data_IF_943073122667
#
_entry.id   IF_943073122667
#
_cell.length_a   1.000
_cell.length_b   1.000
_cell.length_c   1.000
_cell.angle_alpha   90.00
_cell.angle_beta   90.00
_cell.angle_gamma   90.00
#
_symmetry.space_group_name_H-M   'P 1'
#
loop_
_entity.id
_entity.type
_entity.pdbx_description
1 polymer ?
#
# COMPACT_ATOMS: atom_id res chain seq x y z
N UNK A 1 -37.44 -5.93 -16.09
CA UNK A 1 -37.03 -5.07 -16.58
C UNK A 1 -35.34 -5.12 -16.87
N UNK A 2 -34.57 -5.60 -17.71
CA UNK A 2 -33.11 -5.61 -17.52
C UNK A 2 -32.84 -4.18 -18.96
N UNK A 3 -32.31 -3.19 -18.59
CA UNK A 3 -32.18 -2.13 -18.88
C UNK A 3 -30.63 -2.62 -19.50
N UNK A 4 -30.66 -2.30 -20.39
CA UNK A 4 -29.87 -2.07 -21.18
C UNK A 4 -28.51 -1.49 -20.99
N UNK A 5 -27.71 -2.24 -20.33
CA UNK A 5 -26.31 -1.99 -19.79
C UNK A 5 -25.09 -1.45 -20.70
N UNK A 6 -24.93 -0.31 -21.21
CA UNK A 6 -24.22 0.03 -22.05
C UNK A 6 -22.62 -0.23 -21.27
N UNK A 7 -21.45 -0.71 -22.57
CA UNK A 7 -20.26 -0.75 -22.32
C UNK A 7 -19.63 0.36 -21.15
N UNK A 8 -19.10 -0.69 -20.26
CA UNK A 8 -18.81 0.81 -18.75
C UNK A 8 -17.18 0.09 -18.19
N UNK A 9 -15.97 0.69 -18.50
CA UNK A 9 -15.05 0.85 -18.03
C UNK A 9 -14.74 1.41 -16.46
N UNK A 10 -14.58 0.48 -16.11
CA UNK A 10 -14.33 1.06 -14.69
C UNK A 10 -13.42 0.92 -13.83
N UNK A 11 -13.06 1.79 -13.10
CA UNK A 11 -11.63 1.87 -12.77
C UNK A 11 -11.43 1.39 -11.49
N UNK A 12 -10.26 0.99 -11.17
CA UNK A 12 -10.07 0.08 -9.64
C UNK A 12 -11.67 -0.13 -8.85
N UNK A 13 -12.14 -0.99 -9.81
CA UNK A 13 -14.03 -1.27 -8.82
C UNK A 13 -13.74 -2.60 -7.68
N UNK A 14 -12.15 -2.65 -7.48
CA UNK A 14 -11.90 -3.83 -6.50
C UNK A 14 -11.75 -2.97 -5.18
N UNK A 15 -11.67 -1.71 -5.02
CA UNK A 15 -10.90 -1.04 -3.66
C UNK A 15 -11.86 -0.92 -3.41
N UNK A 16 -13.53 -0.66 -2.88
CA UNK A 16 -14.77 -0.37 -2.14
C UNK A 16 -14.49 -1.69 -1.43
N UNK A 17 -14.87 -2.72 -1.79
CA UNK A 17 -14.86 -3.68 -1.02
C UNK A 17 -13.44 -4.29 0.35
N UNK A 18 -12.10 -3.80 -0.55
CA UNK A 18 -10.76 -3.51 -0.02
C UNK A 18 -11.11 -2.79 1.17
N UNK A 19 -12.05 -1.31 1.07
CA UNK A 19 -11.72 -0.38 2.04
C UNK A 19 -12.84 -1.15 3.08
N UNK A 20 -13.91 -1.76 2.68
CA UNK A 20 -14.90 -2.10 3.80
C UNK A 20 -14.37 -3.33 5.02
N UNK A 21 -13.72 -3.94 4.34
CA UNK A 21 -12.56 -4.94 5.11
C UNK A 21 -12.09 -4.06 6.81
N UNK A 22 -11.60 -2.55 6.59
CA UNK A 22 -10.99 -2.24 7.65
C UNK A 22 -11.93 -1.24 8.18
N UNK A 23 -13.23 -0.78 7.46
CA UNK A 23 -13.91 0.22 7.92
C UNK A 23 -15.83 -0.17 8.23
N UNK A 24 -15.80 -1.73 7.89
CA UNK A 24 -17.01 -2.18 8.07
C UNK A 24 -17.45 -1.91 10.16
N UNK A 25 -18.04 -2.02 10.64
CA UNK A 25 -19.03 -2.12 11.64
C UNK A 25 -17.97 -3.37 12.73
N UNK A 26 -17.32 -2.86 13.63
CA UNK A 26 -16.82 -4.17 14.33
C UNK A 26 -15.13 -4.44 13.79
N UNK A 27 -14.96 -3.95 12.74
CA UNK A 27 -13.35 -3.89 12.18
C UNK A 27 -12.32 -3.10 13.28
N UNK A 28 -11.36 -3.79 13.46
CA UNK A 28 -9.92 -3.11 14.04
C UNK A 28 -8.82 -3.71 13.52
N UNK A 29 -7.44 -3.12 13.85
CA UNK A 29 -6.63 -3.29 13.33
C UNK A 29 -5.48 -3.32 14.76
N UNK A 30 -4.44 -4.41 15.44
CA UNK A 30 -3.57 -4.72 16.17
C UNK A 30 -1.78 -3.78 15.68
N UNK A 31 -1.53 -2.74 15.80
CA UNK A 31 -0.17 -2.24 15.38
C UNK A 31 0.65 -2.24 16.73
N UNK A 32 1.87 -2.79 15.75
CA UNK A 32 3.06 -2.67 16.87
C UNK A 32 3.97 -1.30 16.03
N UNK A 33 4.53 -0.61 16.35
CA UNK A 33 6.08 0.21 15.65
C UNK A 33 6.83 -0.76 16.16
N UNK A 34 7.85 -1.19 15.58
CA UNK A 34 8.58 -2.29 15.63
C UNK A 34 10.08 -1.73 15.37
N UNK A 35 11.16 -1.89 16.17
CA UNK A 35 12.42 -1.38 15.64
C UNK A 35 13.93 -2.49 15.51
N UNK A 36 14.66 -1.92 14.91
CA UNK A 36 15.91 -3.17 15.13
C UNK A 36 16.92 -2.32 14.39
N UNK A 37 18.14 -2.74 14.49
CA UNK A 37 19.37 -2.32 14.08
C UNK A 37 19.34 -2.79 12.46
N UNK A 38 19.91 -1.96 11.98
CA UNK A 38 20.05 -2.51 10.33
C UNK A 38 21.09 -3.70 10.32
N UNK A 39 22.28 -3.93 11.43
CA UNK A 39 23.29 -5.28 11.42
C UNK A 39 22.64 -5.77 11.83
N UNK A 40 21.48 -5.85 12.75
CA UNK A 40 20.73 -6.95 12.99
C UNK A 40 20.15 -7.98 11.79
N UNK A 41 19.25 -7.01 10.93
CA UNK A 41 19.07 -8.03 9.88
C UNK A 41 18.83 -6.59 8.51
N UNK A 42 18.96 -6.68 7.06
CA UNK A 42 18.51 -5.85 6.43
C UNK A 42 16.76 -6.07 5.94
N UNK A 43 15.80 -5.03 5.72
CA UNK A 43 15.17 -5.03 5.74
C UNK A 43 14.67 -5.99 4.43
N UNK A 44 14.84 -6.95 3.44
CA UNK A 44 14.25 -7.56 2.54
C UNK A 44 14.43 -8.85 3.38
N UNK A 45 15.45 -9.22 4.44
CA UNK A 45 15.12 -10.75 5.53
C UNK A 45 14.29 -10.00 6.21
N UNK A 46 14.32 -9.07 7.16
CA UNK A 46 12.24 -8.69 7.78
C UNK A 46 10.96 -9.40 6.74
N UNK A 47 11.34 -8.39 5.64
CA UNK A 47 9.95 -8.68 4.76
C UNK A 47 9.88 -10.31 4.60
N UNK A 48 10.99 -10.98 4.03
CA UNK A 48 10.76 -12.30 3.43
C UNK A 48 10.59 -13.37 4.58
N UNK A 49 11.49 -13.07 5.53
CA UNK A 49 11.84 -14.28 6.35
C UNK A 49 11.01 -14.38 7.88
N UNK A 50 10.76 -13.07 8.14
CA UNK A 50 9.96 -12.74 9.43
C UNK A 50 8.93 -12.74 9.10
N UNK A 51 8.04 -11.96 7.90
CA UNK A 51 6.63 -11.25 7.56
C UNK A 51 6.30 -12.52 6.92
N UNK A 52 7.12 -12.43 5.71
CA UNK A 52 6.89 -13.88 4.67
C UNK A 52 6.06 -13.32 3.46
N UNK A 53 5.41 -14.05 2.66
CA UNK A 53 5.22 -13.61 1.14
C UNK A 53 3.79 -13.01 1.23
N UNK A 54 3.47 -12.17 0.49
CA UNK A 54 1.99 -11.97 0.60
C UNK A 54 1.46 -12.71 0.46
N UNK A 55 1.39 -13.65 -0.52
CA UNK A 55 0.58 -14.83 -0.59
C UNK A 55 1.43 -15.73 0.12
N UNK A 56 0.42 -16.10 0.98
CA UNK A 56 0.73 -17.37 2.30
C UNK A 56 1.31 -18.84 1.73
N UNK A 57 0.72 -18.91 0.84
CA UNK A 57 0.79 -20.93 0.26
C UNK A 57 2.59 -20.58 -0.30
N UNK A 58 3.00 -19.24 -0.74
CA UNK A 58 4.51 -19.54 -1.24
C UNK A 58 5.75 -18.58 0.13
N UNK A 59 5.14 -18.24 1.40
CA UNK A 59 5.57 -17.73 2.23
C UNK A 59 6.84 -18.70 2.67
N UNK A 60 7.86 -18.48 3.51
CA UNK A 60 9.02 -19.44 3.87
C UNK A 60 8.31 -19.96 5.01
N UNK A 61 8.90 -21.22 5.56
CA UNK A 61 8.62 -21.60 6.53
C UNK A 61 9.28 -21.02 7.35
N UNK A 62 8.21 -20.71 8.94
CA UNK A 62 8.57 -20.02 9.91
C UNK A 62 8.48 -18.98 9.89
N UNK A 63 8.33 -18.04 8.62
CA UNK A 63 7.71 -16.69 8.74
C UNK A 63 6.26 -16.61 9.56
N UNK A 64 6.43 -15.52 9.85
CA UNK A 64 4.18 -15.07 10.35
C UNK A 64 3.18 -15.48 9.62
N UNK A 65 3.26 -14.69 8.13
CA UNK A 65 2.35 -15.62 7.19
C UNK A 65 2.42 -16.61 7.41
N UNK A 66 3.38 -17.97 7.00
CA UNK A 66 3.55 -19.26 6.73
C UNK A 66 2.80 -19.71 8.38
N UNK A 67 3.03 -19.27 9.54
CA UNK A 67 2.97 -19.93 10.69
C UNK A 67 0.82 -19.48 11.00
N UNK A 68 0.64 -18.26 10.29
CA UNK A 68 -0.77 -18.05 10.75
C UNK A 68 -1.53 -19.23 9.69
N UNK A 69 -1.10 -18.86 8.34
CA UNK A 69 -1.46 -19.87 7.28
C UNK A 69 -1.60 -21.38 7.95
N UNK A 70 -0.46 -22.25 8.39
CA UNK A 70 -0.43 -23.40 9.09
C UNK A 70 -1.74 -23.54 10.09
N UNK A 71 -1.77 -22.95 10.54
CA UNK A 71 -2.27 -22.68 12.15
C UNK A 71 -3.62 -22.08 12.20
N UNK A 72 -4.47 -21.73 11.10
CA UNK A 72 -5.38 -20.75 10.79
C UNK A 72 -6.62 -20.95 11.81
N UNK A 73 -6.87 -22.04 12.00
CA UNK A 73 -8.05 -22.81 12.53
C UNK A 73 -7.64 -22.84 14.44
N UNK A 74 -6.63 -23.46 14.89
CA UNK A 74 -5.89 -23.29 16.04
C UNK A 74 -5.71 -22.16 16.15
N UNK A 75 -5.07 -21.00 15.78
CA UNK A 75 -5.46 -19.38 16.00
C UNK A 75 -6.45 -18.64 15.98
N UNK A 76 -7.76 -19.60 15.67
CA UNK A 76 -9.54 -18.85 15.76
C UNK A 76 -10.11 -18.32 14.31
N UNK A 77 -9.31 -18.45 13.13
CA UNK A 77 -9.38 -17.39 12.40
C UNK A 77 -10.67 -18.64 11.53
N UNK A 78 -11.73 -17.63 10.68
CA UNK A 78 -12.70 -18.25 10.33
C UNK A 78 -12.54 -18.83 9.06
N UNK A 79 -11.77 -17.61 8.42
CA UNK A 79 -11.37 -18.30 7.08
C UNK A 79 -9.47 -18.82 6.95
N UNK A 80 -9.45 -19.37 5.69
CA UNK A 80 -8.20 -19.61 5.35
C UNK A 80 -7.57 -18.42 4.66
N UNK A 81 -6.13 -18.48 5.49
CA UNK A 81 -5.56 -17.22 4.71
C UNK A 81 -5.34 -17.27 3.10
N UNK A 82 -5.67 -15.93 2.65
CA UNK A 82 -5.18 -15.63 1.01
C UNK A 82 -4.00 -14.53 0.79
N UNK A 83 -4.28 -14.12 -0.41
CA UNK A 83 -3.60 -13.15 -1.09
C UNK A 83 -4.13 -11.78 -0.04
N UNK A 84 -5.43 -11.60 -0.15
CA UNK A 84 -5.80 -10.20 0.44
C UNK A 84 -5.76 -10.46 1.91
N UNK A 85 -6.35 -11.60 2.68
CA UNK A 85 -6.20 -11.77 3.79
C UNK A 85 -5.33 -12.61 4.45
N UNK A 86 -4.31 -11.98 4.60
CA UNK A 86 -2.97 -12.73 4.70
C UNK A 86 -2.21 -12.64 6.20
N UNK A 87 -3.19 -12.14 7.16
CA UNK A 87 -2.99 -11.86 8.60
C UNK A 87 -2.68 -10.96 9.22
N UNK A 88 -0.92 -10.34 8.63
CA UNK A 88 -0.08 -9.46 9.29
C UNK A 88 0.01 -8.40 8.07
N UNK A 89 0.07 -7.31 8.27
CA UNK A 89 0.88 -6.52 7.22
C UNK A 89 2.00 -6.16 7.94
N UNK A 90 3.12 -4.74 7.25
CA UNK A 90 4.83 -4.26 7.60
C UNK A 90 4.60 -3.65 6.73
N UNK A 91 5.26 -2.53 6.82
CA UNK A 91 6.10 -1.14 5.99
C UNK A 91 6.73 -2.41 5.17
N UNK A 92 6.92 -1.76 3.98
CA UNK A 92 7.80 -2.19 2.91
C UNK A 92 8.95 -2.13 2.66
N UNK A 93 9.31 -0.66 2.90
CA UNK A 93 10.47 0.27 3.19
C UNK A 93 10.60 0.87 4.46
N UNK A 94 11.91 1.17 5.21
CA UNK A 94 12.40 2.62 6.00
C UNK A 94 11.17 3.51 5.37
N UNK A 95 10.84 4.41 4.23
CA UNK A 95 10.61 5.42 3.71
C UNK A 95 9.11 5.13 4.39
N UNK A 96 8.16 3.55 3.86
CA UNK A 96 7.24 3.30 3.37
C UNK A 96 6.84 3.37 5.12
N UNK A 97 7.78 3.39 6.24
CA UNK A 97 7.55 2.95 7.76
C UNK A 97 7.20 4.48 8.08
N UNK A 98 8.12 5.53 7.44
CA UNK A 98 7.93 6.75 8.29
C UNK A 98 6.17 7.09 7.73
N UNK A 99 5.66 7.06 5.86
CA UNK A 99 4.23 7.41 5.38
C UNK A 99 3.21 6.63 6.40
N UNK A 100 3.35 5.84 7.28
CA UNK A 100 2.74 4.50 7.80
C UNK A 100 2.90 5.43 9.42
N UNK A 101 3.42 5.30 9.84
CA UNK A 101 3.55 6.17 11.39
C UNK A 101 2.92 7.66 10.89
N UNK A 102 3.31 8.39 9.78
CA UNK A 102 2.93 9.53 9.90
C UNK A 102 0.92 9.38 9.93
N UNK A 103 0.23 8.38 9.04
CA UNK A 103 -0.76 8.03 8.57
C UNK A 103 -1.55 7.93 9.87
N UNK A 104 -0.67 6.36 10.50
CA UNK A 104 -1.72 5.87 11.45
C UNK A 104 -1.83 6.29 12.66
N UNK A 105 -0.67 6.88 13.13
CA UNK A 105 -0.52 7.11 14.19
C UNK A 105 -0.21 8.64 14.51
N UNK A 106 -0.92 9.41 13.40
CA UNK A 106 -0.66 10.70 13.35
C UNK A 106 0.74 11.98 14.15
N UNK A 107 1.75 10.82 13.88
CA UNK A 107 3.42 11.04 14.42
C UNK A 107 3.82 12.77 13.43
N UNK A 108 4.34 13.51 13.87
CA UNK A 108 5.07 14.63 12.76
C UNK A 108 6.16 13.85 12.46
N UNK A 109 6.65 14.84 11.12
CA UNK A 109 7.97 14.62 10.91
C UNK A 109 8.95 14.92 11.68
N UNK A 110 9.06 15.78 12.65
CA UNK A 110 9.92 16.48 13.34
C UNK A 110 9.69 15.80 14.80
N UNK A 111 9.24 14.90 14.77
CA UNK A 111 8.90 13.84 15.75
C UNK A 111 9.51 12.37 15.41
N UNK A 112 9.33 11.61 14.03
CA UNK A 112 9.15 10.40 13.64
C UNK A 112 11.42 10.54 13.67
N UNK A 113 11.76 9.53 13.70
CA UNK A 113 13.48 9.52 14.02
C UNK A 113 13.80 9.30 12.33
N UNK A 114 12.87 8.73 11.45
CA UNK A 114 13.40 8.53 9.73
C UNK A 114 13.13 10.28 9.62
N UNK A 115 11.96 10.87 9.52
CA UNK A 115 11.44 12.05 9.71
C UNK A 115 12.30 13.13 9.84
N UNK A 116 12.74 13.41 10.91
CA UNK A 116 13.98 13.79 11.68
C UNK A 116 14.79 13.84 10.56
N UNK A 117 15.37 12.90 10.58
CA UNK A 117 17.23 12.51 9.69
C UNK A 117 16.87 12.90 8.41
N UNK A 118 15.24 13.01 7.70
CA UNK A 118 15.72 13.86 6.38
C UNK A 118 15.28 15.15 6.33
N UNK A 119 14.94 15.64 7.30
CA UNK A 119 14.67 17.46 7.31
C UNK A 119 15.94 17.73 8.00
N UNK A 120 16.59 17.14 8.82
CA UNK A 120 18.41 17.26 9.21
C UNK A 120 19.07 17.54 8.58
N UNK A 121 18.94 16.70 7.37
CA UNK A 121 19.64 16.14 5.94
C UNK A 121 19.51 17.37 5.04
N UNK A 122 18.46 18.47 5.11
CA UNK A 122 18.03 19.23 4.00
C UNK A 122 17.37 18.67 3.08
N UNK A 123 16.34 17.71 3.32
CA UNK A 123 15.56 17.18 2.80
C UNK A 123 14.15 17.93 2.86
N UNK A 124 13.53 18.90 2.27
CA UNK A 124 12.43 19.64 2.13
C UNK A 124 11.57 18.88 2.36
N UNK A 125 10.27 19.69 3.39
CA UNK A 125 9.25 19.01 3.57
C UNK A 125 7.82 18.73 2.71
N UNK A 126 7.84 20.01 2.40
CA UNK A 126 7.25 19.50 0.93
C UNK A 126 7.79 18.34 0.05
N UNK A 127 8.73 18.05 0.07
CA UNK A 127 9.47 16.87 -1.08
C UNK A 127 8.69 15.62 -0.40
N UNK A 128 9.09 15.35 0.61
CA UNK A 128 8.59 14.48 1.64
C UNK A 128 6.82 14.41 1.51
N UNK A 129 6.70 15.26 2.23
CA UNK A 129 4.77 15.62 1.81
C UNK A 129 4.38 14.89 0.62
N UNK A 130 4.50 15.34 -0.92
CA UNK A 130 4.72 14.82 -1.62
C UNK A 130 4.40 12.86 -2.46
N UNK A 131 6.07 12.61 -1.82
CA UNK A 131 6.55 11.57 -1.32
C UNK A 131 5.75 10.36 -1.21
N UNK A 132 4.92 10.72 0.34
CA UNK A 132 3.87 9.93 0.80
C UNK A 132 3.05 10.14 -0.42
N UNK A 133 2.54 10.42 -0.99
CA UNK A 133 1.59 9.99 -2.47
C UNK A 133 2.29 9.07 -3.53
N UNK A 134 2.94 8.54 -3.26
CA UNK A 134 4.05 7.30 -4.18
C UNK A 134 3.80 8.06 -5.41
N UNK A 135 4.63 9.31 -5.58
CA UNK A 135 4.44 10.15 -7.33
C UNK A 135 5.18 8.92 -7.88
N UNK A 136 4.98 9.21 -9.34
CA UNK A 136 5.72 8.46 -10.48
C UNK A 136 6.91 9.25 -10.70
N UNK A 137 8.39 8.81 -10.18
CA UNK A 137 9.37 9.63 -10.82
C UNK A 137 10.73 9.12 -11.47
N UNK A 138 11.42 10.02 -12.49
CA UNK A 138 12.12 9.55 -13.83
C UNK A 138 13.09 9.13 -12.91
N UNK A 139 14.06 8.11 -12.57
CA UNK A 139 15.20 7.49 -12.19
C UNK A 139 16.39 6.42 -12.59
N UNK A 140 17.04 6.76 -13.13
CA UNK A 140 17.88 5.72 -13.86
C UNK A 140 17.34 5.76 -15.10
N UNK A 141 16.63 6.72 -15.93
CA UNK A 141 16.39 6.67 -17.15
C UNK A 141 14.85 5.78 -17.65
N UNK A 142 14.49 5.65 -16.11
CA UNK A 142 12.89 5.39 -16.43
C UNK A 142 12.26 5.59 -15.59
N UNK A 143 10.48 5.82 -15.66
CA UNK A 143 9.67 6.05 -14.78
C UNK A 143 9.47 5.07 -13.85
N UNK A 144 9.17 5.43 -12.44
CA UNK A 144 8.47 4.41 -11.84
C UNK A 144 8.21 5.01 -10.59
N UNK A 145 7.09 3.98 -9.87
CA UNK A 145 6.93 4.59 -8.60
C UNK A 145 8.36 4.83 -7.17
N UNK A 146 8.25 5.72 -6.52
CA UNK A 146 8.66 6.21 -5.50
C UNK A 146 8.89 5.34 -4.67
N UNK A 147 7.62 4.38 -4.48
CA UNK A 147 7.53 3.41 -3.41
C UNK A 147 8.57 1.98 -3.99
N UNK A 148 8.08 1.91 -5.14
CA UNK A 148 8.98 0.55 -6.03
C UNK A 148 10.49 1.33 -5.85
N UNK A 149 10.58 2.17 -5.81
CA UNK A 149 12.26 2.76 -6.07
C UNK A 149 12.50 2.35 -4.04
N UNK A 150 12.43 2.95 -3.36
CA UNK A 150 12.40 2.67 -2.08
C UNK A 150 12.10 0.95 -1.35
N UNK A 151 11.03 0.23 -2.09
CA UNK A 151 10.83 -1.30 -1.40
C UNK A 151 11.84 -2.05 -1.14
N UNK A 152 12.02 -2.43 0.02
CA UNK A 152 12.97 -3.60 0.44
C UNK A 152 14.46 -3.11 0.92
N UNK A 153 14.43 -1.30 1.50
CA UNK A 153 15.31 -0.69 1.64
C UNK A 153 15.19 -0.39 3.11
N UNK A 154 16.88 -0.55 3.76
CA UNK A 154 16.47 -0.05 5.21
C UNK A 154 17.30 1.64 5.36
N UNK A 155 17.16 1.77 6.38
CA UNK A 155 17.08 3.57 6.98
C UNK A 155 18.35 4.41 6.23
N UNK A 156 19.62 3.41 6.08
CA UNK A 156 20.05 3.56 5.16
C UNK A 156 20.33 4.46 3.69
N UNK A 157 19.59 3.30 2.98
CA UNK A 157 19.73 2.74 1.36
C UNK A 157 18.64 4.32 1.31
N UNK A 158 17.53 4.27 2.26
CA UNK A 158 16.22 5.37 1.65
C UNK A 158 16.55 6.62 1.81
N UNK A 159 17.53 7.14 2.82
CA UNK A 159 18.02 8.30 3.19
C UNK A 159 18.75 8.86 2.02
N UNK A 160 19.85 7.91 1.77
CA UNK A 160 20.61 7.90 0.22
C UNK A 160 19.99 8.25 -0.98
N UNK A 161 19.13 7.75 -1.28
CA UNK A 161 17.60 7.84 -2.39
C UNK A 161 17.17 8.94 -2.17
N UNK A 162 17.32 9.26 -0.74
CA UNK A 162 16.00 10.84 -0.66
C UNK A 162 16.83 11.64 -0.73
N UNK A 163 18.38 12.26 -0.54
CA UNK A 163 18.84 12.58 -0.47
C UNK A 163 19.52 13.05 -2.37
N UNK A 164 19.57 11.67 -2.98
CA UNK A 164 20.10 11.42 -4.32
C UNK A 164 18.55 12.19 -5.13
N UNK A 165 17.39 12.37 -4.76
CA UNK A 165 16.00 12.53 -5.35
C UNK A 165 15.80 14.30 -4.77
N UNK A 166 16.40 14.70 -3.82
CA UNK A 166 16.17 16.03 -3.26
C UNK A 166 17.37 17.15 -4.42
N UNK A 167 17.84 16.16 -5.13
CA UNK A 167 18.69 17.18 -5.85
C UNK A 167 19.88 17.92 -5.08
N UNK A 168 20.23 17.24 -3.76
CA UNK A 168 21.69 17.17 -3.41
C UNK A 168 22.76 16.50 -3.72
N UNK A 169 23.35 16.80 -5.12
CA UNK A 169 24.11 16.07 -5.29
C UNK A 169 25.53 17.01 -4.88
N UNK A 170 25.40 18.10 -4.19
CA UNK A 170 26.56 18.57 -3.30
C UNK A 170 26.63 17.16 -2.39
N UNK A 171 27.57 16.79 -2.45
CA UNK A 171 27.57 16.11 -0.65
C UNK A 171 28.02 16.88 -0.03
N UNK A 172 27.18 17.33 1.00
CA UNK A 172 27.33 17.91 2.36
C UNK A 172 27.82 16.26 3.08
N UNK A 173 29.08 16.04 2.77
CA UNK A 173 29.86 15.82 4.29
C UNK A 173 30.46 17.00 4.77
N UNK A 174 29.26 17.64 5.46
CA UNK A 174 30.20 18.45 6.61
C UNK A 174 28.02 19.27 6.96
N UNK A 175 27.78 18.47 7.90
CA UNK A 175 27.19 19.41 9.12
C UNK A 175 28.07 19.51 9.94
N UNK A 176 29.10 20.06 10.20
CA UNK A 176 29.74 20.21 11.23
C UNK A 176 28.98 20.99 12.72
N UNK A 177 29.16 20.20 13.35
CA UNK A 177 30.13 20.41 14.67
C UNK A 177 29.90 19.06 15.47
N UNK A 178 30.73 18.03 15.97
CA UNK A 178 30.15 17.47 17.38
C UNK A 178 29.63 16.06 17.38
N UNK A 179 28.95 15.54 16.37
CA UNK A 179 28.71 13.83 16.38
C UNK A 179 29.38 12.87 15.30
N UNK A 180 29.50 12.22 16.07
CA UNK A 180 30.49 11.21 15.11
C UNK A 180 28.96 10.53 14.20
N UNK A 181 29.18 10.42 12.51
CA UNK A 181 28.56 10.17 11.54
C UNK A 181 27.88 8.75 12.19
N UNK A 182 27.21 8.59 12.10
CA UNK A 182 26.51 7.24 12.37
C UNK A 182 26.99 6.38 11.26
N UNK A 183 27.25 5.11 11.39
CA UNK A 183 27.49 4.39 10.76
C UNK A 183 26.22 3.50 10.80
N UNK A 184 26.21 2.67 9.16
CA UNK A 184 24.98 2.12 9.10
C UNK A 184 24.60 0.79 9.87
N UNK A 185 25.60 0.47 10.33
CA UNK A 185 25.88 -0.91 11.58
C UNK A 185 25.62 -0.08 13.05
N UNK A 186 25.30 1.18 13.19
CA UNK A 186 24.44 2.21 14.05
C UNK A 186 23.08 2.19 13.86
N UNK A 187 22.78 2.52 12.56
CA UNK A 187 21.29 3.21 12.21
C UNK A 187 20.47 1.75 12.76
N UNK A 188 19.33 2.49 13.24
CA UNK A 188 18.19 1.52 13.41
C UNK A 188 16.32 2.05 12.32
N UNK A 189 16.46 0.59 11.71
CA UNK A 189 15.29 0.70 10.95
C UNK A 189 13.93 0.80 12.02
N UNK A 190 12.44 1.29 11.44
CA UNK A 190 11.79 0.91 12.51
C UNK A 190 10.40 1.09 11.22
N UNK A 191 10.01 -0.27 11.31
CA UNK A 191 8.43 -0.11 10.84
C UNK A 191 7.24 -0.53 11.24
N UNK A 192 6.10 0.06 10.64
CA UNK A 192 4.71 0.16 11.43
C UNK A 192 4.20 -1.51 10.85
N UNK A 193 3.87 -2.60 12.08
CA UNK A 193 3.21 -3.79 11.54
C UNK A 193 2.04 -4.02 12.14
N UNK A 194 0.87 -4.42 11.40
CA UNK A 194 -0.40 -4.68 11.47
C UNK A 194 -0.89 -5.84 11.82
N UNK A 195 -1.54 -6.28 12.16
CA UNK A 195 -2.32 -7.82 12.31
C UNK A 195 -3.42 -6.78 11.50
N UNK A 196 -4.08 -7.69 10.87
CA UNK A 196 -5.28 -7.32 9.54
C UNK A 196 -6.66 -7.50 10.43
N UNK A 197 -7.90 -6.80 9.95
CA UNK A 197 -9.27 -7.71 10.78
C UNK A 197 -9.54 -8.68 11.06
N UNK A 198 -9.35 -9.40 9.94
CA UNK A 198 -9.87 -10.70 9.74
C UNK A 198 -9.07 -11.50 10.68
N UNK A 199 -8.03 -11.02 11.19
CA UNK A 199 -6.87 -12.26 12.14
C UNK A 199 -6.37 -11.65 13.45
N UNK A 200 -7.33 -10.04 13.67
CA UNK A 200 -7.25 -9.22 14.75
C UNK A 200 -7.73 -10.14 15.82
N UNK A 201 -6.72 -11.00 16.51
CA UNK A 201 -7.68 -11.76 18.28
C UNK A 201 -6.49 -12.03 18.92
N UNK A 202 -6.57 -12.22 20.29
CA UNK A 202 -5.47 -12.80 21.25
C UNK A 202 -4.47 -13.82 20.90
N UNK A 203 -4.85 -14.83 20.10
CA UNK A 203 -3.62 -15.66 19.77
C UNK A 203 -2.91 -15.03 18.60
N UNK A 204 -3.24 -14.32 17.48
CA UNK A 204 -2.83 -14.02 16.61
C UNK A 204 -1.69 -12.74 17.28
N UNK A 205 -2.00 -11.63 17.95
CA UNK A 205 -1.48 -11.02 18.68
C UNK A 205 -0.52 -11.65 19.35
N UNK A 206 -0.46 -12.53 20.41
CA UNK A 206 0.86 -13.07 21.06
C UNK A 206 1.33 -13.93 19.92
N UNK A 207 1.33 -14.77 19.17
CA UNK A 207 1.99 -15.23 18.07
C UNK A 207 2.94 -13.99 17.45
N UNK A 208 2.46 -13.16 16.84
CA UNK A 208 3.16 -11.87 15.71
C UNK A 208 4.20 -11.00 17.09
N UNK A 209 3.70 -10.68 18.00
CA UNK A 209 4.63 -10.32 19.29
C UNK A 209 5.55 -11.11 20.01
N UNK A 210 5.78 -12.58 20.15
CA UNK A 210 6.64 -13.02 20.43
C UNK A 210 7.45 -13.72 19.11
N UNK A 211 7.00 -13.90 18.11
CA UNK A 211 7.70 -13.95 17.34
C UNK A 211 8.75 -12.54 16.88
N UNK A 212 7.93 -11.21 17.14
CA UNK A 212 9.27 -10.14 16.63
C UNK A 212 10.24 -9.93 17.72
N UNK A 213 9.77 -10.31 19.15
CA UNK A 213 10.65 -10.21 20.40
C UNK A 213 11.77 -11.71 20.46
N UNK A 214 11.21 -12.34 19.76
CA UNK A 214 12.15 -13.75 19.96
C UNK A 214 13.52 -13.61 18.86
N UNK A 215 13.29 -13.01 18.06
CA UNK A 215 14.29 -12.51 16.96
C UNK A 215 14.91 -11.18 17.71
N UNK A 216 14.80 -10.91 18.31
CA UNK A 216 15.74 -9.42 18.71
C UNK A 216 15.06 -7.71 18.35
N UNK A 217 13.87 -8.02 17.89
CA UNK A 217 12.63 -6.78 17.26
C UNK A 217 12.47 -6.42 18.60
N UNK A 218 12.44 -4.83 19.08
CA UNK A 218 12.15 -4.15 19.86
C UNK A 218 10.52 -3.52 19.79
N UNK A 219 9.77 -3.67 20.50
CA UNK A 219 8.49 -3.09 20.25
C UNK A 219 8.38 -2.03 20.88
N UNK A 220 8.46 -0.48 20.08
CA UNK A 220 8.55 0.41 21.11
C UNK A 220 7.01 1.44 21.44
N UNK A 221 6.01 0.70 20.50
CA UNK A 221 4.57 1.17 20.73
C UNK A 221 3.63 0.23 20.14
N UNK A 222 2.36 -0.07 20.65
CA UNK A 222 1.28 -0.80 20.28
C UNK A 222 0.33 -0.56 20.35
N UNK A 223 -1.30 -0.98 19.83
CA UNK A 223 -2.10 -0.32 19.99
C UNK A 223 -3.54 -1.10 19.01
N UNK A 224 -4.59 -0.21 19.20
CA UNK A 224 -5.55 -0.81 18.51
C UNK A 224 -6.00 0.55 17.89
N UNK A 225 -6.48 0.00 16.37
CA UNK A 225 -7.08 1.69 15.58
C UNK A 225 -8.31 0.70 15.03
N UNK A 226 -9.52 1.26 15.65
CA UNK A 226 -10.88 0.77 15.25
C UNK A 226 -11.37 1.35 13.77
N UNK A 227 -12.34 0.53 13.38
CA UNK A 227 -13.06 1.03 12.05
C UNK A 227 -13.75 2.50 12.13
N UNK A 228 -14.55 2.97 12.94
CA UNK A 228 -14.75 4.73 12.78
C UNK A 228 -13.60 5.66 12.93
N UNK A 229 -12.12 5.45 13.47
CA UNK A 229 -11.07 6.13 13.96
C UNK A 229 -10.43 5.91 12.23
N UNK A 230 -10.33 4.75 11.52
CA UNK A 230 -9.96 4.19 10.49
C UNK A 230 -10.70 5.03 8.55
N UNK A 231 -12.38 5.13 9.40
CA UNK A 231 -12.98 5.49 8.41
C UNK A 231 -13.07 7.02 8.45
N UNK A 232 -13.33 7.49 9.58
CA UNK A 232 -13.02 9.20 9.28
C UNK A 232 -12.27 9.74 8.91
N UNK A 233 -10.51 9.09 9.63
CA UNK A 233 -9.74 9.84 9.13
C UNK A 233 -8.78 9.46 7.80
N UNK A 234 -9.53 8.26 7.02
CA UNK A 234 -9.45 7.93 5.81
C UNK A 234 -7.60 6.82 6.18
N UNK A 235 -7.78 6.47 7.02
CA UNK A 235 -6.33 5.82 7.19
C UNK A 235 -6.44 4.59 6.14
N UNK A 236 -6.76 3.59 5.17
CA UNK A 236 -6.52 3.03 4.83
C UNK A 236 -6.91 3.71 3.09
N UNK A 237 -7.70 4.23 3.03
CA UNK A 237 -7.28 5.16 1.48
C UNK A 237 -5.81 5.53 1.51
N UNK A 238 -5.66 6.51 2.76
CA UNK A 238 -3.89 6.84 2.63
C UNK A 238 -2.86 6.37 2.53
N UNK A 239 -3.02 5.13 3.25
CA UNK A 239 -2.31 3.74 3.37
C UNK A 239 -2.24 3.24 1.79
N UNK A 240 -3.36 3.37 0.96
CA UNK A 240 -3.21 2.83 -0.41
C UNK A 240 -3.59 3.83 -1.32
N UNK A 241 -3.17 5.26 -1.32
CA UNK A 241 -2.98 6.30 -1.51
C UNK A 241 -3.20 6.27 -3.45
N UNK A 242 -2.22 5.21 -3.87
CA UNK A 242 -2.45 5.06 -5.21
C UNK A 242 -2.98 4.81 -5.96
N UNK A 243 -4.12 3.74 -5.31
CA UNK A 243 -5.20 2.89 -5.64
C UNK A 243 -6.23 4.05 -5.27
N UNK A 244 -6.63 4.10 -4.37
CA UNK A 244 -7.66 4.61 -3.69
C UNK A 244 -8.19 6.04 -4.05
N UNK A 245 -7.18 6.94 -4.92
CA UNK A 245 -7.39 8.25 -4.89
C UNK A 245 -7.99 8.19 -6.28
N UNK A 246 -7.55 7.34 -7.17
CA UNK A 246 -8.37 6.73 -8.16
C UNK A 246 -9.20 6.35 -8.89
N UNK A 247 -9.76 5.58 -7.70
CA UNK A 247 -10.92 4.93 -7.14
C UNK A 247 -12.51 5.86 -6.88
N UNK A 248 -11.75 7.02 -6.08
CA UNK A 248 -12.85 7.55 -5.15
C UNK A 248 -12.59 8.89 -5.96
N UNK A 249 -11.37 9.37 -5.63
CA UNK A 249 -10.99 10.66 -5.56
C UNK A 249 -11.06 11.50 -6.97
N UNK A 250 -10.47 10.91 -7.73
CA UNK A 250 -9.88 11.71 -9.05
C UNK A 250 -10.92 11.60 -10.30
N UNK A 251 -11.34 12.39 -11.02
CA UNK A 251 -12.69 12.15 -12.01
C UNK A 251 -11.66 11.21 -13.06
N UNK A 252 -12.23 10.15 -13.89
CA UNK A 252 -11.59 9.85 -14.88
C UNK A 252 -11.01 10.71 -15.90
N UNK A 253 -12.02 11.99 -16.12
CA UNK A 253 -11.09 12.59 -17.44
C UNK A 253 -9.99 13.50 -16.76
N UNK A 254 -9.41 13.40 -15.73
CA UNK A 254 -8.21 13.92 -14.54
C UNK A 254 -7.14 13.15 -14.53
N UNK A 255 -7.58 12.07 -15.02
CA UNK A 255 -6.58 10.51 -14.58
C UNK A 255 -5.08 10.63 -15.92
N UNK A 256 -3.72 10.84 -15.78
CA UNK A 256 -3.18 10.49 -16.74
C UNK A 256 -2.79 9.22 -17.13
N UNK A 257 -3.22 8.83 -17.78
CA UNK A 257 -2.99 7.49 -18.79
C UNK A 257 -1.88 7.80 -19.75
N UNK A 258 -0.19 6.75 -19.36
CA UNK A 258 0.39 6.96 -20.40
C UNK A 258 0.19 6.64 -21.75
N UNK A 259 0.70 7.13 -22.54
CA UNK A 259 0.47 6.90 -24.29
C UNK A 259 0.39 5.26 -24.52
N UNK A 260 1.11 4.83 -24.17
CA UNK A 260 1.19 3.50 -23.96
C UNK A 260 0.17 2.58 -23.52
N UNK A 261 -0.20 3.05 -22.51
CA UNK A 261 -1.95 2.46 -21.86
C UNK A 261 -3.23 3.17 -23.15
N UNK A 262 -3.03 4.09 -23.26
CA UNK A 262 -4.13 4.85 -24.11
C UNK A 262 -4.08 3.70 -25.63
N UNK A 263 -2.84 3.51 -26.27
CA UNK A 263 -2.89 2.57 -27.12
C UNK A 263 -3.70 1.25 -26.83
N UNK A 264 -3.14 0.63 -25.44
CA UNK A 264 -3.60 -0.97 -25.14
C UNK A 264 -5.03 -0.57 -24.93
N UNK A 265 -5.49 -0.13 -24.12
CA UNK A 265 -6.98 0.83 -24.52
C UNK A 265 -8.02 0.93 -25.41
N UNK A 266 -7.60 1.74 -26.31
CA UNK A 266 -7.83 1.17 -28.09
C UNK A 266 -7.89 -0.23 -28.66
N UNK A 267 -6.90 -0.72 -28.60
CA UNK A 267 -6.22 -1.94 -29.21
C UNK A 267 -7.33 -2.99 -28.71
N UNK A 268 -7.50 -3.31 -26.92
CA UNK A 268 -8.39 -3.92 -26.17
C UNK A 268 -10.22 -3.62 -26.39
N UNK A 269 -10.21 -2.46 -26.58
CA UNK A 269 -11.71 -1.74 -26.21
C UNK A 269 -12.42 -1.34 -27.33
N UNK A 270 -11.89 -0.92 -28.51
CA UNK A 270 -11.96 -0.78 -29.91
C UNK A 270 -12.63 0.64 -29.13
N UNK A 271 -12.33 1.70 -28.60
CA UNK A 271 -12.65 2.96 -28.87
C UNK A 271 -11.37 3.73 -28.08
N UNK A 272 -11.50 4.51 -28.61
CA UNK A 272 -10.44 5.18 -27.86
C UNK A 272 -11.07 5.91 -25.97
N UNK A 273 -9.62 6.40 -25.47
CA UNK A 273 -9.94 6.37 -23.91
C UNK A 273 -10.77 7.92 -24.13
N UNK A 274 -10.53 8.81 -25.28
CA UNK A 274 -10.97 10.13 -25.20
C UNK A 274 -12.29 10.25 -25.27
N UNK A 275 -12.99 8.96 -26.32
CA UNK A 275 -14.35 9.02 -27.47
C UNK A 275 -15.22 7.81 -26.29
N UNK A 276 -14.37 7.46 -25.33
CA UNK A 276 -15.11 6.43 -23.86
C UNK A 276 -15.47 7.62 -22.70
N UNK A 277 -14.45 8.62 -22.58
CA UNK A 277 -14.57 9.47 -21.60
C UNK A 277 -15.80 10.29 -22.31
N UNK A 278 -16.14 10.69 -23.35
CA UNK A 278 -17.41 11.79 -23.64
C UNK A 278 -18.49 11.10 -23.54
N UNK A 279 -18.35 10.02 -24.14
CA UNK A 279 -19.35 8.91 -23.46
C UNK A 279 -19.81 8.48 -22.23
N UNK A 280 -19.28 9.46 -21.66
CA UNK A 280 -19.58 8.74 -20.07
C UNK A 280 -19.34 7.46 -19.67
N UNK A 281 -18.78 6.17 -20.12
CA UNK A 281 -18.38 5.15 -19.72
C UNK A 281 -17.54 4.65 -19.28
N UNK A 282 -16.29 5.55 -19.13
CA UNK A 282 -15.20 5.65 -18.28
C UNK A 282 -15.86 5.90 -16.76
N UNK A 283 -15.89 5.12 -15.96
CA UNK A 283 -16.03 5.56 -14.45
C UNK A 283 -15.07 5.28 -13.58
N UNK A 284 -15.28 5.67 -12.26
CA UNK A 284 -14.22 5.61 -11.14
C UNK A 284 -14.88 4.40 -10.60
N UNK A 285 -14.34 3.91 -9.30
CA UNK A 285 -15.49 2.91 -8.18
C UNK A 285 -16.63 3.45 -7.27
N UNK A 286 -16.56 4.79 -7.18
CA UNK A 286 -17.28 5.36 -5.97
C UNK A 286 -18.20 5.55 -7.92
N UNK A 287 -17.81 6.39 -8.71
CA UNK A 287 -19.19 7.02 -9.85
C UNK A 287 -19.93 5.71 -10.24
N UNK A 288 -19.12 4.22 -10.23
CA UNK A 288 -19.94 2.69 -10.41
C UNK A 288 -21.20 2.94 -9.53
N UNK A 289 -20.69 2.65 -8.60
CA UNK A 289 -21.62 2.31 -7.02
C UNK A 289 -22.79 3.49 -7.22
N UNK A 290 -22.73 4.68 -7.60
CA UNK A 290 -23.44 5.41 -7.40
C UNK A 290 -24.65 5.44 -8.87
N UNK A 291 -23.58 5.18 -9.68
CA UNK A 291 -24.56 5.05 -11.31
C UNK A 291 -25.23 3.87 -11.42
N UNK A 292 -24.87 2.67 -10.84
CA UNK A 292 -25.38 1.22 -11.25
C UNK A 292 -26.33 1.09 -9.67
N UNK A 293 -26.24 2.11 -8.56
CA UNK A 293 -26.89 1.31 -7.51
C UNK A 293 -26.01 0.12 -6.94
N UNK A 294 -25.10 0.00 -7.29
CA UNK A 294 -24.25 -1.55 -6.59
C UNK A 294 -23.64 -1.52 -5.61
N UNK A 295 -23.84 -2.23 -4.58
CA UNK A 295 -22.71 -2.34 -3.31
C UNK A 295 -21.06 -2.69 -3.54
N UNK A 296 -20.29 -2.41 -2.58
CA UNK A 296 -18.72 -2.63 -2.74
C UNK A 296 -18.92 -4.47 -3.68
N UNK A 297 -19.51 -5.14 -3.19
CA UNK A 297 -19.18 -7.13 -3.39
C UNK A 297 -20.04 -6.76 -4.28
N UNK A 298 -20.83 -6.40 -5.10
CA UNK A 298 -21.42 -6.74 -6.28
C UNK A 298 -20.48 -6.02 -7.26
N UNK A 299 -19.80 -4.82 -7.28
CA UNK A 299 -18.62 -4.37 -7.89
C UNK A 299 -17.78 -5.36 -8.28
N UNK A 300 -17.26 -5.61 -6.83
CA UNK A 300 -15.98 -6.73 -7.14
C UNK A 300 -16.30 -8.06 -7.70
N UNK A 301 -17.98 -8.45 -7.56
CA UNK A 301 -18.28 -9.43 -8.55
C UNK A 301 -18.16 -9.30 -9.99
N UNK A 302 -18.57 -8.21 -10.56
CA UNK A 302 -19.11 -7.70 -11.66
C UNK A 302 -17.06 -7.07 -12.05
N UNK A 303 -16.51 -6.90 -11.31
CA UNK A 303 -15.10 -7.11 -11.72
C UNK A 303 -14.03 -7.92 -11.56
N UNK A 304 -14.35 -8.88 -11.45
CA UNK A 304 -13.82 -10.40 -11.20
C UNK A 304 -14.25 -10.93 -12.28
N UNK A 305 -15.90 -11.28 -12.89
CA UNK A 305 -16.18 -11.82 -14.46
C UNK A 305 -15.44 -10.61 -15.73
N UNK A 306 -15.56 -9.72 -15.25
CA UNK A 306 -14.65 -8.82 -16.42
C UNK A 306 -13.51 -9.44 -16.52
N UNK A 307 -12.49 -9.32 -15.55
CA UNK A 307 -11.33 -10.18 -15.31
C UNK A 307 -10.98 -11.49 -15.79
N UNK A 308 -12.30 -12.25 -15.67
CA UNK A 308 -12.27 -13.57 -16.19
C UNK A 308 -12.24 -13.67 -17.59
N UNK A 309 -13.33 -12.56 -17.94
CA UNK A 309 -13.79 -12.77 -19.56
C UNK A 309 -11.64 -11.89 -20.34
N UNK A 310 -11.30 -11.52 -19.60
CA UNK A 310 -10.24 -10.94 -20.27
C UNK A 310 -9.84 -9.64 -20.03
N UNK A 311 -11.42 -8.82 -19.81
CA UNK A 311 -11.33 -7.39 -20.02
C UNK A 311 -11.23 -6.34 -19.18
N UNK A 312 -9.53 -6.63 -18.69
CA UNK A 312 -8.64 -6.08 -17.77
C UNK A 312 -7.40 -5.46 -18.39
N UNK A 313 -7.04 -4.05 -18.44
CA UNK A 313 -5.99 -3.71 -18.18
C UNK A 313 -5.29 -3.08 -16.88
N UNK A 314 -3.59 -3.01 -16.85
CA UNK A 314 -3.01 -2.67 -16.35
C UNK A 314 -2.07 -1.64 -16.83
N UNK A 315 -2.32 -0.34 -16.34
CA UNK A 315 -2.03 1.61 -16.96
C UNK A 315 -0.40 0.94 -16.65
N UNK A 316 -0.49 0.86 -14.97
CA UNK A 316 0.88 1.02 -14.22
C UNK A 316 0.07 0.00 -12.70
N UNK A 317 1.49 0.10 -11.35
CA UNK A 317 0.81 -0.19 -9.93
C UNK A 317 -0.37 0.82 -9.34
N UNK A 318 -1.02 0.01 -9.55
CA UNK A 318 -2.63 0.78 -8.96
C UNK A 318 -2.94 0.92 -9.29
N UNK A 319 -3.48 1.27 -10.85
CA UNK A 319 -3.82 1.75 -11.89
C UNK A 319 -4.73 1.07 -13.17
N UNK A 320 -5.94 0.34 -12.58
CA UNK A 320 -6.48 -1.05 -13.38
C UNK A 320 -7.68 -0.36 -14.19
N UNK A 321 -7.64 -0.96 -15.04
CA UNK A 321 -9.28 -0.76 -15.90
C UNK A 321 -10.07 -1.91 -16.19
N UNK A 322 -11.48 -2.22 -15.93
CA UNK A 322 -12.35 -3.22 -16.09
C UNK A 322 -13.08 -3.27 -17.06
N UNK A 323 -13.29 -3.46 -18.38
CA UNK A 323 -14.93 -3.55 -18.70
C UNK A 323 -15.86 -4.23 -17.91
N UNK A 324 -17.03 -3.70 -16.91
CA UNK A 324 -17.70 -4.90 -16.59
C UNK A 324 -18.53 -5.67 -16.96
N UNK A 325 -18.97 -4.93 -17.83
CA UNK A 325 -20.57 -5.58 -18.62
C UNK A 325 -20.16 -5.98 -20.02
N UNK A 326 -20.27 -7.24 -20.74
CA UNK A 326 -20.15 -7.74 -22.14
C UNK A 326 -20.85 -6.94 -22.82
N UNK A 327 -19.80 -6.10 -24.08
CA UNK A 327 -20.09 -5.60 -24.93
C UNK A 327 -21.50 -6.81 -25.44
N UNK A 328 -22.79 -5.80 -25.80
CA UNK A 328 -24.08 -6.86 -26.67
C UNK A 328 -23.75 -6.60 -27.81
N UNK A 329 -23.50 -7.65 -28.63
CA UNK A 329 -23.26 -8.13 -29.99
C UNK A 329 -24.48 -6.63 -30.71
#
# INVERSE_FOLDING_TARGET
MTEKRGSCYAINGFYPIMREKYTAKGASIHYMVVEWKESLMPWPHFRLKVIGATDPSKASGGSLRADILKNYEELGLRTCPNFEENGVHASASAFEGLCERLNWLGNKLEDDSFGKMLLSSGVAEKDIANWTKDPQIEFGGSKRSLFDLMEHKSTTECHQLALKLSGDTKGRTAVNVGRRAETADDRTNCALVFIKPHANNPAVRKLVQHTLTRLGLKITNEGEVRYDEMDSKRLIDNHYYSIASKAVLISPDALHVPDEGLKKFEEEFKVSWQQAIKDGVVLNARQVCEKYEMSPEELKNAWLEGKKRGDCLRFYGGFYCVRLFAAQP
#
